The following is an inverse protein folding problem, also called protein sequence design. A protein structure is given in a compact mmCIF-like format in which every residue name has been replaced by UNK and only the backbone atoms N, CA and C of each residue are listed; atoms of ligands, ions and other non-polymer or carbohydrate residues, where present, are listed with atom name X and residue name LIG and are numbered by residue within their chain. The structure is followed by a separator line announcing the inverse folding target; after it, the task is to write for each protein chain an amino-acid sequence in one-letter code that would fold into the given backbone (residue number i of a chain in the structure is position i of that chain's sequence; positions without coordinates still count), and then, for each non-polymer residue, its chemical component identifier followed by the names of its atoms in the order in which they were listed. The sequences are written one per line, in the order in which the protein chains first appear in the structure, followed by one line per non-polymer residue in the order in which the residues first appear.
data_IF_553912240530
#
_entry.id   IF_553912240530
#
_cell.length_a   1.000
_cell.length_b   1.000
_cell.length_c   1.000
_cell.angle_alpha   90.00
_cell.angle_beta   90.00
_cell.angle_gamma   90.00
#
_symmetry.space_group_name_H-M   'P 1'
#
loop_
_entity.id
_entity.type
_entity.pdbx_description
1 polymer ?
#
# COMPACT_ATOMS: atom_id res chain seq x y z
N UNK A 1 0.51 -27.16 4.48
CA UNK A 1 2.22 -26.56 4.04
C UNK A 1 2.66 -26.88 2.55
N UNK A 2 1.51 -28.15 2.14
CA UNK A 2 1.94 -28.48 0.15
C UNK A 2 1.56 -26.81 -0.19
N UNK A 3 0.95 -26.16 -0.55
CA UNK A 3 0.66 -24.74 -1.09
C UNK A 3 1.70 -23.77 -0.52
N UNK A 4 2.20 -23.59 0.16
CA UNK A 4 3.61 -22.94 0.35
C UNK A 4 4.84 -23.52 0.06
N UNK A 5 4.96 -24.77 -0.17
CA UNK A 5 6.18 -25.41 -0.86
C UNK A 5 6.51 -24.80 -2.52
N UNK A 6 5.01 -24.99 -3.17
CA UNK A 6 4.49 -24.60 -4.39
C UNK A 6 5.63 -23.78 -4.97
N UNK A 7 6.11 -23.76 -6.06
CA UNK A 7 6.65 -22.67 -7.24
C UNK A 7 6.34 -21.54 -7.22
N UNK A 8 4.69 -21.53 -7.00
CA UNK A 8 3.92 -20.03 -7.38
C UNK A 8 4.14 -19.61 -5.92
N UNK A 9 3.86 -19.96 -4.71
CA UNK A 9 3.95 -19.56 -3.42
C UNK A 9 5.11 -18.93 -3.44
N UNK A 10 6.34 -19.81 -3.28
CA UNK A 10 7.85 -19.38 -3.35
C UNK A 10 8.21 -17.81 -4.28
N UNK A 11 7.58 -17.93 -5.49
CA UNK A 11 8.09 -16.83 -6.40
C UNK A 11 7.08 -16.27 -5.96
N UNK A 12 5.89 -15.82 -5.72
CA UNK A 12 4.93 -14.83 -4.89
C UNK A 12 5.69 -14.18 -3.30
N UNK A 13 5.66 -14.54 -2.59
CA UNK A 13 6.77 -14.89 -1.57
C UNK A 13 7.82 -13.57 -1.86
N UNK A 14 8.74 -14.30 -2.77
CA UNK A 14 9.79 -13.62 -3.07
C UNK A 14 8.96 -11.50 -3.29
N UNK A 15 8.08 -11.64 -4.25
CA UNK A 15 8.07 -10.37 -4.68
C UNK A 15 7.00 -9.28 -3.60
N UNK A 16 7.28 -10.07 -2.53
CA UNK A 16 5.96 -9.15 -1.41
C UNK A 16 7.13 -7.86 -0.82
N UNK A 17 7.96 -7.74 -0.86
CA UNK A 17 9.13 -6.98 -0.33
C UNK A 17 8.32 -5.64 -1.30
N UNK A 18 8.24 -5.40 -2.13
CA UNK A 18 7.51 -4.59 -2.95
C UNK A 18 6.22 -4.18 -2.57
N UNK A 19 5.54 -4.54 -1.94
CA UNK A 19 4.54 -4.30 -1.28
C UNK A 19 4.48 -3.11 -0.46
N UNK A 20 5.59 -4.73 0.50
CA UNK A 20 5.57 -3.73 2.13
C UNK A 20 6.10 -2.49 2.03
N UNK A 21 7.16 -2.06 0.75
CA UNK A 21 7.88 -1.02 0.72
C UNK A 21 6.95 0.18 0.08
N UNK A 22 5.96 -0.08 -0.79
CA UNK A 22 4.58 0.82 -1.03
C UNK A 22 3.67 1.63 0.46
N UNK A 23 3.52 0.37 0.79
CA UNK A 23 2.70 0.29 1.98
C UNK A 23 3.13 1.11 3.38
N UNK A 24 4.58 0.98 3.57
CA UNK A 24 5.63 1.92 4.49
C UNK A 24 5.70 2.46 4.12
N UNK A 25 5.77 2.83 2.70
CA UNK A 25 5.76 4.35 2.11
C UNK A 25 4.69 5.41 2.64
N UNK A 26 3.62 4.52 1.75
CA UNK A 26 2.04 5.05 2.87
C UNK A 26 1.89 4.88 4.11
N UNK A 27 1.80 4.67 4.88
CA UNK A 27 1.80 5.46 5.53
C UNK A 27 2.49 5.80 7.20
N UNK A 28 3.94 5.81 6.89
CA UNK A 28 4.90 6.90 7.14
C UNK A 28 5.19 8.06 6.48
N UNK A 29 5.31 8.06 5.37
CA UNK A 29 5.51 9.25 4.41
C UNK A 29 4.56 10.16 4.28
N UNK A 30 3.69 9.26 3.71
CA UNK A 30 2.49 9.88 3.81
C UNK A 30 1.24 10.25 4.43
N UNK A 31 1.42 10.08 5.33
CA UNK A 31 -0.01 9.90 6.64
C UNK A 31 -0.59 8.90 6.67
N UNK A 32 -0.75 7.93 6.12
CA UNK A 32 -1.82 6.99 5.62
C UNK A 32 -2.18 6.43 6.99
N UNK A 33 -0.85 6.11 7.82
CA UNK A 33 -0.70 5.29 9.07
C UNK A 33 -1.68 5.85 10.61
N UNK A 34 -2.60 6.88 10.05
CA UNK A 34 -3.42 7.69 10.74
C UNK A 34 -4.60 7.73 10.65
N UNK A 35 -5.34 7.17 11.35
CA UNK A 35 -7.09 7.48 10.61
C UNK A 35 -7.51 8.89 11.05
N UNK A 36 -7.89 8.95 9.93
CA UNK A 36 -8.70 10.28 9.66
C UNK A 36 -10.25 10.52 10.23
N UNK A 37 -10.88 9.08 10.04
CA UNK A 37 -12.61 8.88 10.32
C UNK A 37 -12.30 8.07 11.67
N UNK A 38 -13.30 7.70 12.12
CA UNK A 38 -13.53 6.23 12.90
C UNK A 38 -14.62 5.60 12.85
N UNK A 39 -15.30 5.52 11.26
CA UNK A 39 -15.97 5.10 11.07
C UNK A 39 -15.43 4.32 9.36
N UNK A 40 -16.06 3.22 9.36
CA UNK A 40 -15.28 2.24 8.05
C UNK A 40 -15.16 2.88 7.06
N UNK A 41 -16.50 3.98 6.56
CA UNK A 41 -16.63 4.42 5.31
C UNK A 41 -15.55 5.47 4.89
N UNK A 42 -15.12 6.26 6.36
CA UNK A 42 -14.31 7.57 5.77
C UNK A 42 -12.64 6.83 6.11
N UNK A 43 -12.90 5.28 6.69
CA UNK A 43 -11.40 4.50 6.71
C UNK A 43 -10.89 4.19 5.01
N UNK A 44 -12.09 3.72 4.40
CA UNK A 44 -12.22 2.90 2.95
C UNK A 44 -11.70 4.28 1.81
N UNK A 45 -12.72 5.01 2.20
CA UNK A 45 -12.19 6.51 1.71
C UNK A 45 -11.02 7.12 1.62
N UNK A 46 -10.21 6.97 2.74
CA UNK A 46 -8.86 7.71 3.14
C UNK A 46 -8.15 6.73 2.59
N UNK A 47 -7.97 5.34 2.60
CA UNK A 47 -7.82 4.54 1.73
C UNK A 47 -7.61 4.68 0.55
N UNK A 48 -8.77 5.17 -0.11
CA UNK A 48 -8.91 5.26 -1.92
C UNK A 48 -8.21 6.29 -2.58
N UNK A 49 -8.14 7.39 -1.85
CA UNK A 49 -7.59 8.55 -1.66
C UNK A 49 -6.21 9.05 -1.94
N UNK A 50 -5.93 8.23 -1.02
CA UNK A 50 -4.03 8.03 -0.31
C UNK A 50 -3.29 7.26 -1.25
N UNK A 51 -3.74 6.16 -1.90
CA UNK A 51 -3.50 5.29 -3.03
C UNK A 51 -3.13 6.22 -4.42
N UNK A 52 -4.84 6.92 -4.77
CA UNK A 52 -4.79 7.37 -6.22
C UNK A 52 -4.21 8.70 -5.61
N UNK A 53 -3.99 9.56 -5.44
CA UNK A 53 -3.09 11.22 -4.95
C UNK A 53 -1.90 10.41 -5.12
N UNK A 54 -1.06 9.69 -4.53
CA UNK A 54 0.18 9.27 -4.94
C UNK A 54 0.56 8.70 -5.97
N UNK A 55 -0.22 8.10 -6.63
CA UNK A 55 -0.14 7.33 -8.00
C UNK A 55 -0.28 8.74 -8.42
N UNK A 56 -0.97 9.87 -8.51
CA UNK A 56 -0.85 10.91 -9.64
C UNK A 56 0.36 11.46 -9.46
N UNK A 57 0.77 12.06 -8.18
CA UNK A 57 2.00 12.64 -7.88
C UNK A 57 3.57 11.77 -8.55
N UNK A 58 3.01 10.37 -8.24
CA UNK A 58 4.57 9.72 -9.10
C UNK A 58 4.36 9.83 -10.36
N UNK A 59 3.10 9.88 -11.31
CA UNK A 59 3.06 9.97 -12.51
C UNK A 59 3.44 11.38 -13.12
N UNK A 60 3.33 12.26 -12.21
CA UNK A 60 3.24 14.15 -12.09
C UNK A 60 5.17 14.48 -12.68
N UNK A 61 5.83 13.26 -11.59
CA UNK A 61 6.91 13.56 -10.36
C UNK A 61 6.65 15.04 -9.57
N UNK A 62 5.46 15.21 -8.97
CA UNK A 62 5.58 16.27 -8.23
C UNK A 62 6.59 16.13 -6.56
N UNK A 63 7.49 17.02 -6.79
CA UNK A 63 8.20 16.86 -5.27
C UNK A 63 7.86 16.53 -4.19
N UNK A 64 8.48 15.76 -3.03
CA UNK A 64 7.71 15.57 -1.69
C UNK A 64 6.92 16.95 -0.69
#
# INVERSE_FOLDING_TARGET
MVFQEGEFFKTKAKERYKIEAKNSELKHRHGYGVALSLDLVGMELQGIMAIFALNVKRIVKLPK
#
